data_IF_288394008756
#
_entry.id   IF_288394008756
#
_cell.length_a   1.000
_cell.length_b   1.000
_cell.length_c   1.000
_cell.angle_alpha   90.00
_cell.angle_beta   90.00
_cell.angle_gamma   90.00
#
_symmetry.space_group_name_H-M   'P 1'
#
loop_
_entity.id
_entity.type
_entity.pdbx_description
1 polymer ?
#
# COMPACT_ATOMS: atom_id res chain seq x y z
N UNK A 1 19.60 -7.37 -20.50
CA UNK A 1 18.64 -6.03 -20.61
C UNK A 1 19.29 -5.00 -19.62
N UNK A 2 20.22 -4.18 -19.73
CA UNK A 2 20.27 -3.48 -18.07
C UNK A 2 19.62 -2.08 -19.15
N UNK A 3 18.06 -1.85 -18.97
CA UNK A 3 17.71 -0.38 -19.28
C UNK A 3 17.90 0.27 -17.76
N UNK A 4 18.97 1.30 -17.63
CA UNK A 4 19.03 2.06 -17.10
C UNK A 4 18.11 2.62 -16.11
N UNK A 5 17.87 1.94 -15.29
CA UNK A 5 16.81 1.83 -13.92
C UNK A 5 16.93 3.31 -13.13
N UNK A 6 16.95 4.71 -13.54
CA UNK A 6 16.69 5.90 -13.19
C UNK A 6 15.47 5.56 -11.77
N UNK A 7 15.68 5.69 -10.79
CA UNK A 7 14.79 5.38 -9.08
C UNK A 7 14.63 6.92 -8.83
N UNK A 8 13.51 7.44 -8.50
CA UNK A 8 13.41 8.51 -7.78
C UNK A 8 12.77 7.79 -6.77
N UNK A 9 13.34 8.29 -5.19
CA UNK A 9 13.17 7.66 -4.35
C UNK A 9 12.18 8.50 -3.42
N UNK A 10 11.81 10.15 -3.84
CA UNK A 10 11.26 10.95 -3.82
C UNK A 10 9.51 10.60 -4.22
N UNK A 11 9.50 10.01 -5.11
CA UNK A 11 8.16 9.41 -5.98
C UNK A 11 8.05 7.74 -5.30
N UNK A 12 8.77 7.45 -4.78
CA UNK A 12 8.47 6.28 -3.82
C UNK A 12 7.74 6.56 -2.62
N UNK A 13 8.33 7.26 -2.16
CA UNK A 13 7.96 7.98 -1.02
C UNK A 13 6.46 8.62 -1.39
N UNK A 14 6.14 9.52 -1.78
CA UNK A 14 4.91 9.54 -2.44
C UNK A 14 3.77 8.58 -2.73
N UNK A 15 4.03 7.66 -3.53
CA UNK A 15 3.39 6.53 -4.18
C UNK A 15 2.91 5.45 -2.48
N UNK A 16 3.80 5.55 -1.31
CA UNK A 16 3.96 4.90 -0.32
C UNK A 16 2.60 5.64 0.15
N UNK A 17 2.76 7.00 0.51
CA UNK A 17 2.09 7.90 1.31
C UNK A 17 0.35 7.61 0.81
N UNK A 18 0.32 7.91 -0.61
CA UNK A 18 -0.90 7.80 -1.51
C UNK A 18 -1.04 5.98 -0.91
N UNK A 19 -0.55 4.78 -1.08
CA UNK A 19 -0.88 3.28 -0.55
C UNK A 19 -1.55 3.73 0.32
N UNK A 20 -0.71 4.51 1.58
CA UNK A 20 -1.48 3.82 2.77
C UNK A 20 -2.71 4.81 2.89
N UNK A 21 -3.11 5.82 2.34
CA UNK A 21 -4.47 6.28 2.29
C UNK A 21 -5.28 5.70 2.14
N UNK A 22 -5.29 4.82 0.29
CA UNK A 22 -6.20 3.96 -0.13
C UNK A 22 -6.28 2.94 0.68
N UNK A 23 -5.18 2.75 1.46
CA UNK A 23 -5.44 1.18 2.40
C UNK A 23 -6.64 1.48 3.68
N UNK A 24 -6.23 2.77 4.55
CA UNK A 24 -7.21 3.23 5.21
C UNK A 24 -8.83 3.65 4.80
N UNK A 25 -8.71 4.24 3.75
CA UNK A 25 -10.38 4.12 2.52
C UNK A 25 -10.70 2.58 2.68
N UNK A 26 -9.87 1.96 2.60
CA UNK A 26 -10.50 0.44 1.93
C UNK A 26 -11.29 0.05 3.54
N UNK A 27 -10.33 -0.11 4.39
CA UNK A 27 -10.56 -0.32 5.71
C UNK A 27 -11.51 0.07 6.18
N UNK A 28 -12.00 1.36 6.44
CA UNK A 28 -12.63 2.46 6.74
C UNK A 28 -14.35 2.32 6.43
N UNK A 29 -14.49 1.34 5.08
CA UNK A 29 -15.97 1.34 4.72
C UNK A 29 -16.59 0.35 5.17
N UNK A 30 -17.65 0.49 6.12
CA UNK A 30 -18.69 -0.20 6.53
C UNK A 30 -19.79 -0.89 5.89
N UNK A 31 -20.38 -1.58 6.07
CA UNK A 31 -21.65 -2.25 5.24
C UNK A 31 -23.04 -1.62 6.28
N UNK A 32 -23.87 -0.53 6.11
CA UNK A 32 -25.10 -0.91 6.77
C UNK A 32 -25.72 -2.61 6.81
N UNK A 33 -25.70 -3.26 7.57
CA UNK A 33 -26.39 -4.20 7.46
C UNK A 33 -27.60 -4.19 8.14
N UNK A 34 -28.87 -3.38 7.59
CA UNK A 34 -30.32 -3.35 7.61
C UNK A 34 -30.85 -5.01 8.05
N UNK A 35 -30.85 -5.77 9.08
CA UNK A 35 -31.38 -6.68 9.02
C UNK A 35 -32.80 -7.14 8.96
N UNK A 36 -33.33 -7.09 7.89
CA UNK A 36 -34.82 -6.45 7.70
C UNK A 36 -35.65 -8.06 7.93
N UNK A 37 -36.85 -8.38 8.69
CA UNK A 37 -37.24 -9.84 9.06
C UNK A 37 -37.50 -10.67 8.35
N UNK A 38 -36.81 -10.18 6.59
CA UNK A 38 -37.35 -11.29 5.74
C UNK A 38 -36.38 -12.45 5.52
N UNK A 39 -36.64 -13.77 5.04
CA UNK A 39 -35.52 -14.49 4.95
C UNK A 39 -34.37 -14.34 4.15
N UNK A 40 -34.51 -13.65 3.14
CA UNK A 40 -33.05 -13.22 2.38
C UNK A 40 -32.02 -12.24 3.34
N UNK A 41 -32.86 -11.83 4.14
CA UNK A 41 -32.01 -10.83 5.24
C UNK A 41 -30.35 -11.66 5.61
N UNK A 42 -30.49 -12.96 5.83
CA UNK A 42 -29.18 -13.71 6.55
C UNK A 42 -28.53 -13.74 5.46
N UNK A 43 -29.11 -13.84 3.92
CA UNK A 43 -27.96 -13.97 2.64
C UNK A 43 -27.04 -12.28 2.37
N UNK A 44 -28.16 -11.57 2.58
CA UNK A 44 -27.74 -10.44 2.19
C UNK A 44 -26.21 -10.12 3.67
N UNK A 45 -26.75 -10.20 4.99
CA UNK A 45 -25.65 -10.02 5.66
C UNK A 45 -24.63 -11.14 5.84
N UNK A 46 -24.68 -12.17 4.91
CA UNK A 46 -23.36 -13.21 4.63
C UNK A 46 -22.58 -12.86 3.88
N UNK A 47 -23.21 -12.01 2.48
CA UNK A 47 -22.41 -11.34 1.65
C UNK A 47 -22.12 -9.82 2.08
N UNK A 48 -22.17 -9.29 2.95
CA UNK A 48 -21.97 -7.62 3.76
C UNK A 48 -20.45 -8.10 4.34
N UNK A 49 -20.50 -9.18 5.30
CA UNK A 49 -19.77 -9.54 5.92
C UNK A 49 -18.62 -10.49 4.79
N UNK A 50 -18.82 -11.27 3.80
CA UNK A 50 -17.83 -11.46 2.67
C UNK A 50 -17.35 -10.42 2.51
N UNK A 51 -17.99 -9.15 1.91
CA UNK A 51 -16.96 -8.14 1.15
C UNK A 51 -16.38 -7.49 2.25
N UNK A 52 -16.66 -6.93 3.57
CA UNK A 52 -15.88 -6.64 4.23
C UNK A 52 -14.50 -7.21 4.94
N UNK A 53 -14.72 -8.50 4.73
CA UNK A 53 -13.37 -9.49 4.83
C UNK A 53 -12.31 -9.16 4.21
N UNK A 54 -13.01 -9.09 2.50
CA UNK A 54 -12.19 -8.48 1.26
C UNK A 54 -11.63 -7.32 1.70
N UNK A 55 -12.19 -6.77 2.19
CA UNK A 55 -11.93 -5.13 2.06
C UNK A 55 -11.39 -4.67 2.96
N UNK A 56 -10.92 -5.46 4.10
CA UNK A 56 -9.67 -5.49 5.05
C UNK A 56 -8.82 -6.36 4.74
N UNK A 57 -8.36 -7.69 4.06
CA UNK A 57 -7.45 -8.09 2.99
C UNK A 57 -6.79 -7.30 2.41
N UNK A 58 -7.63 -6.36 1.02
CA UNK A 58 -6.94 -5.71 0.71
C UNK A 58 -6.31 -4.18 1.10
N UNK A 59 -6.78 -3.85 1.86
CA UNK A 59 -6.32 -2.81 3.07
C UNK A 59 -4.94 -3.38 3.48
N UNK A 60 -4.90 -4.74 3.88
CA UNK A 60 -3.57 -5.10 4.33
C UNK A 60 -2.83 -4.85 2.88
N UNK A 61 -3.16 -5.62 2.10
CA UNK A 61 -1.97 -5.47 1.44
C UNK A 61 -1.35 -4.15 0.17
N UNK A 62 -2.04 -3.65 0.31
CA UNK A 62 -1.88 -1.94 -0.03
C UNK A 62 -0.95 -1.66 0.91
N UNK A 63 -1.55 -1.73 2.13
CA UNK A 63 -0.21 -0.90 3.34
C UNK A 63 0.70 -1.55 3.16
N UNK A 64 0.82 -2.96 2.77
CA UNK A 64 2.39 -3.72 2.62
C UNK A 64 2.89 -3.11 1.69
N UNK A 65 2.52 -3.41 0.66
CA UNK A 65 3.26 -2.32 -0.40
C UNK A 65 3.61 -0.88 -0.40
N UNK A 66 3.02 -0.44 0.53
CA UNK A 66 3.39 0.99 1.05
C UNK A 66 4.68 0.91 1.79
N UNK A 67 4.61 -0.11 2.28
CA UNK A 67 5.78 -0.17 3.34
C UNK A 67 7.29 -0.56 2.53
N UNK A 68 7.06 -1.75 1.09
CA UNK A 68 7.83 -2.23 0.77
C UNK A 68 8.59 -0.22 -0.41
N UNK A 69 7.58 -0.26 -0.83
CA UNK A 69 8.05 1.43 -1.32
C UNK A 69 8.80 1.98 -0.46
N UNK A 70 8.56 2.24 0.76
CA UNK A 70 9.63 3.18 2.00
C UNK A 70 10.74 2.59 1.58
N UNK A 71 10.82 1.44 2.13
CA UNK A 71 12.04 0.78 2.44
C UNK A 71 12.97 1.03 1.06
N UNK A 72 12.31 0.95 -0.02
CA UNK A 72 12.93 0.74 -1.38
C UNK A 72 13.24 2.35 -1.40
N UNK A 73 12.58 3.12 -1.15
CA UNK A 73 13.19 4.56 -1.49
C UNK A 73 14.36 4.51 -0.20
N UNK A 74 14.84 4.25 0.94
CA UNK A 74 15.81 4.38 2.04
C UNK A 74 17.05 3.77 1.26
N UNK A 75 16.62 2.16 0.67
CA UNK A 75 17.78 1.97 -0.01
C UNK A 75 18.39 2.60 -0.75
N UNK A 76 17.52 2.97 -1.91
CA UNK A 76 18.17 3.96 -2.84
C UNK A 76 19.05 5.36 -2.71
N UNK A 77 18.42 6.00 -1.55
CA UNK A 77 19.02 7.05 -1.24
C UNK A 77 20.17 6.81 -0.62
N UNK A 78 20.42 5.50 0.68
CA UNK A 78 21.76 4.89 0.85
C UNK A 78 23.01 4.86 0.16
N UNK A 79 22.39 4.18 -1.24
CA UNK A 79 23.50 3.83 -2.04
C UNK A 79 24.00 4.87 -3.17
N UNK A 80 22.77 6.18 -3.30
CA UNK A 80 23.34 7.27 -4.17
C UNK A 80 24.25 8.02 -2.59
N UNK A 81 24.19 7.86 -1.65
CA UNK A 81 24.66 8.96 -0.96
C UNK A 81 26.37 7.49 -0.95
N UNK A 82 26.37 6.43 -0.61
CA UNK A 82 27.80 5.70 -0.62
C UNK A 82 28.60 6.04 -1.81
N UNK A 83 27.93 6.15 -3.03
CA UNK A 83 28.50 6.34 -4.66
C UNK A 83 28.91 7.22 -4.55
N UNK A 84 27.99 8.81 -3.97
CA UNK A 84 28.44 10.11 -4.18
C UNK A 84 30.13 10.00 -3.15
N UNK A 85 29.71 9.57 -1.81
CA UNK A 85 30.88 9.27 -1.18
C UNK A 85 32.09 8.72 -1.56
N UNK A 86 31.95 7.75 -2.10
CA UNK A 86 33.17 6.76 -2.68
C UNK A 86 33.85 7.66 -4.49
N UNK A 87 33.00 8.56 -4.82
CA UNK A 87 33.67 9.09 -5.91
C UNK A 87 34.29 10.44 -5.20
N UNK A 88 33.75 11.09 -4.12
CA UNK A 88 34.61 11.77 -3.88
C UNK A 88 35.96 11.77 -3.19
N UNK A 89 36.04 10.92 -2.14
CA UNK A 89 37.39 9.97 -2.34
C UNK A 89 38.26 9.75 -3.32
N UNK A 90 38.12 9.48 -4.40
CA UNK A 90 38.75 9.37 -5.92
C UNK A 90 39.20 10.84 -6.25
N UNK A 91 38.48 11.89 -5.89
CA UNK A 91 39.28 12.96 -6.38
C UNK A 91 40.27 13.41 -5.55
#
# INVERSE_FOLDING_TARGET
MANDLRVDPGALRAGATSSEMIAVELGAASVDSGVGGYPSSSGVAAMDSAVMNVRAMQSGRVSAQAGDLSAAAGRYDAIDEQSAGGVAELM
#
